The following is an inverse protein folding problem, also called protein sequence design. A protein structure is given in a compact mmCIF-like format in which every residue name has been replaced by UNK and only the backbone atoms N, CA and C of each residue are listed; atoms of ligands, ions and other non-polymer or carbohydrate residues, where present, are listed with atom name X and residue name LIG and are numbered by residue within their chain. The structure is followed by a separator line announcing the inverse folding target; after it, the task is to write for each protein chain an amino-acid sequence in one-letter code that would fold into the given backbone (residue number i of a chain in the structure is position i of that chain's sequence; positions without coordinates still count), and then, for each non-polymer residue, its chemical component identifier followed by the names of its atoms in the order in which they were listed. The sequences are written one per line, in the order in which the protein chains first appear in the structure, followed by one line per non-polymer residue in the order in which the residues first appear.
data_IF_205312539089
#
_entry.id   IF_205312539089
#
_cell.length_a   1.000
_cell.length_b   1.000
_cell.length_c   1.000
_cell.angle_alpha   90.00
_cell.angle_beta   90.00
_cell.angle_gamma   90.00
#
_symmetry.space_group_name_H-M   'P 1'
#
loop_
_entity.id
_entity.type
_entity.pdbx_description
1 polymer ?
#
# COMPACT_ATOMS: atom_id res chain seq x y z
N UNK A 1 25.64 -43.87 30.09
CA UNK A 1 24.73 -45.14 30.16
C UNK A 1 25.73 -46.74 29.92
N UNK A 2 25.33 -47.24 30.64
CA UNK A 2 25.87 -48.35 31.21
C UNK A 2 26.32 -49.77 30.30
N UNK A 3 27.18 -50.41 30.43
CA UNK A 3 27.39 -52.24 30.45
C UNK A 3 28.65 -52.15 30.67
N UNK A 4 29.13 -53.54 31.92
CA UNK A 4 29.04 -54.17 32.55
C UNK A 4 30.43 -55.55 31.87
N UNK A 5 30.95 -55.37 33.07
CA UNK A 5 31.22 -56.72 33.11
C UNK A 5 32.25 -57.44 32.21
N UNK A 6 33.34 -58.41 33.29
CA UNK A 6 33.80 -59.09 33.93
C UNK A 6 33.61 -60.64 33.22
N UNK A 7 35.60 -60.96 33.39
CA UNK A 7 35.98 -62.34 33.54
C UNK A 7 37.41 -62.58 34.06
N UNK A 8 37.20 -63.10 35.26
CA UNK A 8 38.04 -63.63 36.12
C UNK A 8 38.42 -65.00 34.91
N UNK A 9 39.33 -65.23 35.40
CA UNK A 9 39.68 -67.02 34.47
C UNK A 9 40.99 -67.14 35.91
N UNK A 10 41.00 -68.57 36.03
CA UNK A 10 41.33 -68.92 36.93
C UNK A 10 42.77 -69.43 37.26
N UNK A 11 43.59 -69.38 37.97
CA UNK A 11 44.75 -70.34 38.50
C UNK A 11 44.51 -71.45 38.52
N UNK A 12 44.29 -72.58 38.00
CA UNK A 12 44.82 -73.76 38.22
C UNK A 12 46.28 -74.25 38.59
N UNK A 13 46.18 -74.88 39.70
CA UNK A 13 47.13 -75.83 40.47
C UNK A 13 47.25 -76.78 39.77
N UNK A 14 48.46 -77.13 39.14
CA UNK A 14 48.96 -78.33 38.85
C UNK A 14 49.72 -79.43 40.52
N UNK A 15 48.78 -80.37 40.45
CA UNK A 15 49.28 -81.84 41.00
C UNK A 15 50.64 -82.53 40.28
N UNK A 16 51.50 -82.89 41.26
CA UNK A 16 52.33 -84.03 40.76
C UNK A 16 51.93 -85.95 40.27
N UNK A 17 51.86 -85.66 38.94
CA UNK A 17 51.29 -87.28 39.00
C UNK A 17 52.49 -87.79 38.82
N UNK A 18 52.41 -89.17 39.30
CA UNK A 18 53.40 -90.37 40.04
C UNK A 18 54.20 -91.15 38.49
N UNK A 19 55.10 -91.42 38.73
CA UNK A 19 56.07 -92.39 38.06
C UNK A 19 55.21 -93.53 37.99
N UNK A 20 55.38 -94.53 36.83
CA UNK A 20 55.14 -95.53 36.60
C UNK A 20 56.27 -95.75 35.07
N UNK A 21 57.14 -96.87 35.73
CA UNK A 21 57.90 -97.49 34.64
C UNK A 21 57.67 -98.91 34.29
N UNK A 22 57.44 -98.59 32.90
CA UNK A 22 56.86 -100.67 32.00
C UNK A 22 57.72 -100.15 31.11
N UNK A 23 58.76 -101.51 30.84
CA UNK A 23 59.48 -101.91 29.86
C UNK A 23 58.83 -102.31 28.82
N UNK A 24 58.61 -102.08 27.50
CA UNK A 24 58.59 -102.63 26.06
C UNK A 24 59.67 -102.98 25.31
N UNK A 25 60.24 -103.94 25.17
CA UNK A 25 61.16 -104.18 24.42
C UNK A 25 60.10 -104.48 23.05
N UNK A 26 60.61 -104.17 22.41
CA UNK A 26 59.85 -103.69 20.28
C UNK A 26 59.93 -102.52 20.19
N UNK A 27 60.04 -101.58 20.26
CA UNK A 27 60.13 -99.89 20.08
C UNK A 27 61.00 -98.83 19.46
N UNK A 28 61.69 -99.81 18.24
CA UNK A 28 62.87 -98.97 17.77
C UNK A 28 62.47 -98.08 16.05
N UNK A 29 61.54 -99.11 15.53
CA UNK A 29 61.24 -98.76 14.47
C UNK A 29 59.78 -97.68 14.61
N UNK A 30 59.10 -97.61 15.78
CA UNK A 30 57.71 -97.21 16.25
C UNK A 30 57.95 -95.49 16.61
N UNK A 31 59.64 -95.94 17.40
CA UNK A 31 60.00 -94.70 17.79
C UNK A 31 60.39 -93.75 16.58
N UNK A 32 60.90 -94.38 15.80
CA UNK A 32 61.49 -93.27 14.57
C UNK A 32 60.39 -92.70 13.83
N UNK A 33 58.97 -93.30 13.74
CA UNK A 33 57.86 -93.04 13.09
C UNK A 33 56.81 -91.84 13.67
N UNK A 34 57.31 -91.81 14.55
CA UNK A 34 56.55 -90.78 15.61
C UNK A 34 57.50 -89.76 16.11
N UNK A 35 58.59 -89.79 15.53
CA UNK A 35 59.74 -87.97 15.75
C UNK A 35 59.34 -87.61 14.25
N UNK A 36 59.29 -87.97 13.10
CA UNK A 36 59.05 -87.77 11.69
C UNK A 36 57.18 -87.60 11.76
N UNK A 37 56.41 -88.09 12.33
CA UNK A 37 54.75 -87.64 12.49
C UNK A 37 55.18 -86.50 13.26
N UNK A 38 55.51 -86.88 14.41
CA UNK A 38 56.04 -85.00 15.33
C UNK A 38 56.73 -83.90 14.25
N UNK A 39 57.89 -84.31 13.55
CA UNK A 39 58.31 -82.89 12.71
C UNK A 39 57.10 -82.06 12.16
N UNK A 40 56.48 -83.06 10.92
CA UNK A 40 55.84 -82.62 10.12
C UNK A 40 54.46 -82.05 10.98
N UNK A 41 53.80 -82.01 12.06
CA UNK A 41 52.92 -81.46 12.78
C UNK A 41 53.20 -79.91 13.34
N UNK A 42 55.37 -80.10 13.67
CA UNK A 42 55.87 -78.60 14.23
C UNK A 42 55.89 -77.83 12.41
N UNK A 43 56.29 -78.10 11.93
CA UNK A 43 56.13 -77.25 10.74
C UNK A 43 55.13 -77.05 9.85
N UNK A 44 54.36 -77.74 10.09
CA UNK A 44 52.86 -77.55 10.29
C UNK A 44 52.11 -76.28 10.97
N UNK A 45 52.54 -76.76 12.25
CA UNK A 45 52.27 -75.24 13.12
C UNK A 45 53.16 -73.93 13.48
N UNK A 46 54.07 -74.29 12.20
CA UNK A 46 55.07 -73.46 12.21
C UNK A 46 54.03 -72.37 11.01
N UNK A 47 53.74 -72.90 9.99
CA UNK A 47 52.91 -72.24 8.61
C UNK A 47 51.44 -71.59 9.47
N UNK A 48 51.09 -72.81 10.12
CA UNK A 48 49.65 -71.72 10.68
C UNK A 48 50.42 -70.10 11.51
N UNK A 49 51.25 -70.35 12.33
CA UNK A 49 51.89 -69.33 13.10
C UNK A 49 51.80 -68.53 12.66
N UNK A 50 53.14 -68.58 11.53
CA UNK A 50 52.98 -67.45 10.43
C UNK A 50 51.94 -66.74 9.37
N UNK A 51 50.70 -67.57 9.58
CA UNK A 51 49.68 -67.01 8.82
C UNK A 51 48.92 -66.27 9.38
N UNK A 52 48.71 -66.18 11.18
CA UNK A 52 48.30 -66.16 11.77
C UNK A 52 48.88 -64.62 12.26
N UNK A 53 50.11 -64.44 11.98
CA UNK A 53 51.00 -63.40 12.40
C UNK A 53 50.94 -62.72 11.10
N UNK A 54 50.53 -62.95 10.11
CA UNK A 54 50.50 -62.09 8.72
C UNK A 54 49.18 -61.36 8.87
N UNK A 55 47.95 -62.40 9.15
CA UNK A 55 46.37 -61.78 9.16
C UNK A 55 46.54 -60.68 10.75
N UNK A 56 47.60 -60.99 11.65
CA UNK A 56 47.33 -59.57 12.58
C UNK A 56 47.95 -58.46 12.06
N UNK A 57 48.84 -58.50 11.38
CA UNK A 57 49.55 -57.55 10.83
C UNK A 57 48.75 -56.61 9.78
N UNK A 58 47.84 -57.07 8.89
CA UNK A 58 47.07 -56.82 8.16
C UNK A 58 45.50 -55.62 8.88
N UNK A 59 44.88 -56.66 9.56
CA UNK A 59 44.36 -56.31 10.68
C UNK A 59 44.70 -55.02 11.48
N UNK A 60 45.76 -54.62 12.01
CA UNK A 60 46.29 -53.98 12.43
C UNK A 60 46.40 -52.39 11.50
N UNK A 61 47.09 -52.86 10.24
CA UNK A 61 46.94 -51.78 9.26
C UNK A 61 45.66 -51.17 8.50
N UNK A 62 44.76 -51.82 8.77
CA UNK A 62 43.65 -51.66 8.38
C UNK A 62 42.93 -50.89 9.61
N UNK A 63 43.13 -50.86 10.76
CA UNK A 63 42.33 -50.80 11.79
C UNK A 63 43.11 -49.29 12.06
N UNK A 64 44.70 -49.02 11.60
CA UNK A 64 44.85 -47.74 11.40
C UNK A 64 44.68 -46.87 9.96
N UNK A 65 44.33 -47.46 9.07
CA UNK A 65 43.72 -46.77 7.88
C UNK A 65 42.06 -46.10 8.54
N UNK A 66 41.55 -47.05 9.25
CA UNK A 66 39.90 -46.78 9.54
C UNK A 66 39.87 -45.47 10.74
N UNK A 67 40.99 -45.88 11.52
CA UNK A 67 41.33 -44.51 12.50
C UNK A 67 41.57 -42.95 11.98
N UNK A 68 42.41 -43.18 10.86
CA UNK A 68 42.73 -42.08 10.45
C UNK A 68 41.17 -41.51 9.35
N UNK A 69 40.90 -42.46 8.99
CA UNK A 69 39.36 -41.94 7.86
C UNK A 69 38.48 -41.39 9.09
N UNK A 70 38.08 -42.17 10.13
CA UNK A 70 37.17 -41.38 11.22
C UNK A 70 37.95 -40.24 11.37
N UNK A 71 38.83 -39.82 11.49
CA UNK A 71 39.35 -38.46 12.05
C UNK A 71 38.71 -37.64 10.95
N UNK A 72 39.52 -38.31 9.93
CA UNK A 72 38.96 -37.27 8.42
C UNK A 72 37.56 -36.92 8.33
N UNK A 73 36.70 -37.90 8.59
CA UNK A 73 34.98 -37.64 8.53
C UNK A 73 34.61 -36.65 9.68
N UNK A 74 35.54 -36.84 10.85
CA UNK A 74 35.39 -36.06 11.60
C UNK A 74 35.59 -34.24 11.49
N UNK A 75 36.86 -34.24 10.90
CA UNK A 75 37.19 -32.82 10.61
C UNK A 75 36.19 -31.89 9.43
N UNK A 76 35.80 -32.92 8.53
CA UNK A 76 34.46 -32.60 7.74
C UNK A 76 33.56 -32.42 7.95
N UNK A 77 33.05 -33.20 8.86
CA UNK A 77 31.53 -32.91 9.71
C UNK A 77 31.66 -32.17 10.29
N UNK A 78 32.40 -31.65 11.27
CA UNK A 78 32.46 -29.99 11.60
C UNK A 78 33.09 -28.96 11.35
N UNK A 79 33.26 -28.98 9.92
CA UNK A 79 33.64 -27.80 8.99
C UNK A 79 31.97 -27.78 8.24
N UNK A 80 31.09 -29.10 8.30
CA UNK A 80 29.96 -28.57 7.91
C UNK A 80 28.99 -28.32 8.46
N UNK A 81 29.15 -28.72 9.67
CA UNK A 81 28.14 -28.14 10.67
C UNK A 81 28.25 -26.64 10.70
N UNK A 82 30.00 -25.69 10.74
CA UNK A 82 29.62 -24.66 10.89
C UNK A 82 29.42 -23.66 9.67
N UNK A 83 29.87 -24.08 8.29
CA UNK A 83 29.07 -23.90 7.02
C UNK A 83 27.73 -24.04 7.25
N UNK A 84 27.06 -24.38 7.39
CA UNK A 84 25.51 -24.91 8.05
C UNK A 84 24.98 -23.68 9.03
N UNK A 85 25.97 -23.86 10.27
CA UNK A 85 25.85 -22.63 11.17
C UNK A 85 25.73 -21.04 10.66
N UNK A 86 26.62 -20.86 9.80
CA UNK A 86 26.68 -19.76 9.39
C UNK A 86 25.93 -19.03 8.14
N UNK A 87 25.61 -20.28 7.55
CA UNK A 87 24.15 -20.24 6.76
C UNK A 87 22.94 -19.34 7.07
N UNK A 88 22.79 -20.26 8.14
CA UNK A 88 21.93 -20.39 9.17
C UNK A 88 21.30 -18.65 9.22
N UNK A 89 22.43 -18.20 10.04
CA UNK A 89 22.71 -17.04 10.28
C UNK A 89 22.19 -15.88 9.47
N UNK A 90 23.17 -16.23 8.49
CA UNK A 90 22.68 -15.11 6.95
C UNK A 90 21.24 -15.18 6.68
N UNK A 91 20.37 -16.32 6.93
CA UNK A 91 18.89 -16.85 6.35
C UNK A 91 18.70 -15.69 7.19
N UNK A 92 18.44 -15.62 8.67
CA UNK A 92 17.57 -14.97 9.36
C UNK A 92 17.87 -13.24 9.05
N UNK A 93 19.14 -13.16 9.34
CA UNK A 93 19.80 -11.90 8.82
C UNK A 93 18.79 -10.91 7.23
N UNK A 94 18.57 -11.91 6.30
CA UNK A 94 17.85 -12.07 5.30
C UNK A 94 16.49 -11.88 5.40
N UNK A 95 16.39 -12.82 6.12
CA UNK A 95 14.50 -12.86 6.91
C UNK A 95 14.16 -11.59 7.79
N UNK A 96 14.99 -10.96 8.14
CA UNK A 96 14.84 -9.69 8.91
C UNK A 96 14.47 -8.25 8.08
N UNK A 97 15.98 -8.26 7.00
CA UNK A 97 15.38 -7.36 5.79
C UNK A 97 14.53 -7.22 5.19
N UNK A 98 14.03 -8.59 4.84
CA UNK A 98 12.38 -8.84 4.27
C UNK A 98 11.59 -8.43 4.81
N UNK A 99 11.17 -8.44 6.47
CA UNK A 99 10.15 -7.77 6.86
C UNK A 99 10.24 -6.61 6.98
N UNK A 100 11.48 -5.96 7.29
CA UNK A 100 11.60 -4.57 7.84
C UNK A 100 11.54 -3.60 6.39
N UNK A 101 11.66 -4.24 5.19
CA UNK A 101 11.38 -3.78 3.93
C UNK A 101 10.08 -3.66 3.35
N UNK A 102 9.02 -4.79 4.04
CA UNK A 102 7.83 -4.83 3.92
C UNK A 102 7.43 -4.01 4.62
N UNK A 103 7.33 -3.45 5.74
CA UNK A 103 7.21 -2.73 6.62
C UNK A 103 7.11 -1.31 5.76
N UNK A 104 8.20 -0.83 4.94
CA UNK A 104 8.41 -0.19 4.81
C UNK A 104 7.67 0.39 3.35
N UNK A 105 7.41 -1.04 2.53
CA UNK A 105 6.43 -0.71 1.72
C UNK A 105 4.69 -0.19 1.92
N UNK A 106 4.30 -0.95 2.91
CA UNK A 106 3.31 -0.91 3.17
C UNK A 106 3.20 0.65 3.64
N UNK A 107 4.08 1.47 4.47
CA UNK A 107 4.13 2.70 4.79
C UNK A 107 4.61 3.71 3.77
N UNK A 108 4.72 3.31 2.41
CA UNK A 108 4.96 4.18 1.08
C UNK A 108 3.96 4.12 0.28
N UNK A 109 3.00 2.82 0.56
CA UNK A 109 1.50 2.96 0.20
C UNK A 109 0.78 3.43 0.30
N UNK A 110 0.82 3.26 1.81
CA UNK A 110 0.19 4.28 2.62
C UNK A 110 -0.37 5.57 2.20
N UNK A 111 1.50 6.43 2.05
CA UNK A 111 1.55 7.61 1.76
C UNK A 111 1.45 8.10 0.55
N UNK A 112 1.48 7.01 -0.89
CA UNK A 112 0.80 7.39 -1.82
C UNK A 112 -0.71 7.09 -1.45
N UNK A 113 -1.34 6.95 -1.55
CA UNK A 113 -2.80 6.91 -1.35
C UNK A 113 -2.94 8.13 -0.52
N UNK A 114 -2.50 8.63 0.64
CA UNK A 114 -2.72 9.89 0.81
C UNK A 114 -2.57 10.92 -0.17
N UNK A 115 -1.55 10.96 -0.96
CA UNK A 115 -0.85 11.76 -1.79
C UNK A 115 -1.96 12.19 -2.97
N UNK A 116 -2.46 10.83 -3.40
CA UNK A 116 -3.38 10.41 -4.79
C UNK A 116 -4.88 11.21 -4.38
N UNK A 117 -5.23 11.31 -3.06
CA UNK A 117 -6.28 11.53 -3.07
C UNK A 117 -6.19 13.38 -2.80
N UNK A 118 -5.23 13.71 -1.95
CA UNK A 118 -4.68 14.77 -1.86
C UNK A 118 -4.88 16.17 -3.10
N UNK A 119 -4.06 15.56 -4.33
CA UNK A 119 -3.97 15.36 -5.36
C UNK A 119 -5.57 15.45 -6.60
N UNK A 120 -6.45 14.60 -5.89
CA UNK A 120 -8.03 14.65 -6.41
C UNK A 120 -8.66 15.62 -5.71
N UNK A 121 -8.49 16.01 -4.40
CA UNK A 121 -9.20 17.47 -3.86
C UNK A 121 -8.57 18.89 -4.97
N UNK A 122 -7.60 18.52 -4.66
CA UNK A 122 -6.62 20.00 -5.23
C UNK A 122 -7.16 20.34 -6.89
N UNK A 123 -7.58 19.11 -7.53
CA UNK A 123 -8.29 18.98 -8.63
C UNK A 123 -9.83 19.77 -8.66
N UNK A 124 -10.67 18.92 -7.91
CA UNK A 124 -12.12 19.46 -7.77
C UNK A 124 -11.77 20.87 -7.31
N UNK A 125 -11.07 21.33 -6.55
CA UNK A 125 -11.09 22.37 -5.97
C UNK A 125 -10.52 23.62 -7.12
N UNK A 126 -9.65 23.13 -8.26
CA UNK A 126 -9.35 23.95 -8.59
C UNK A 126 -10.57 24.17 -10.00
N UNK A 127 -11.14 23.29 -10.36
CA UNK A 127 -12.37 22.93 -11.10
C UNK A 127 -13.61 24.28 -10.64
N UNK A 128 -13.94 24.47 -9.40
CA UNK A 128 -14.54 25.48 -8.46
C UNK A 128 -14.42 26.85 -8.53
N UNK A 129 -13.18 26.71 -8.52
CA UNK A 129 -12.11 28.40 -8.04
C UNK A 129 -12.15 28.97 -10.01
N UNK A 130 -11.90 28.12 -11.18
CA UNK A 130 -12.40 28.56 -12.14
C UNK A 130 -13.56 28.72 -13.00
N UNK A 131 -14.85 27.85 -12.30
CA UNK A 131 -16.29 28.36 -12.43
C UNK A 131 -16.50 29.70 -11.83
N UNK A 132 -15.86 30.01 -10.61
CA UNK A 132 -16.24 31.26 -10.21
C UNK A 132 -15.81 31.95 -10.69
N UNK A 133 -14.29 32.08 -11.10
CA UNK A 133 -13.71 33.22 -11.80
C UNK A 133 -14.57 33.32 -13.20
N UNK A 134 -14.62 32.65 -13.72
CA UNK A 134 -15.67 32.45 -15.17
C UNK A 134 -16.54 33.58 -14.93
N UNK A 135 -17.65 33.08 -14.09
CA UNK A 135 -18.83 34.10 -13.41
C UNK A 135 -18.48 35.34 -12.99
N UNK A 136 -17.46 35.92 -12.08
CA UNK A 136 -17.23 36.84 -11.76
C UNK A 136 -16.51 37.75 -12.86
N UNK A 137 -15.45 37.18 -13.90
CA UNK A 137 -15.48 37.78 -15.34
C UNK A 137 -16.55 38.04 -16.21
N UNK A 138 -17.66 37.22 -15.94
CA UNK A 138 -18.75 37.69 -17.02
C UNK A 138 -19.97 39.17 -16.07
N UNK A 139 -19.45 38.82 -14.59
CA UNK A 139 -20.41 39.60 -13.90
C UNK A 139 -19.90 41.30 -14.15
N UNK A 140 -18.52 40.95 -14.05
CA UNK A 140 -17.36 42.66 -14.37
C UNK A 140 -17.58 43.27 -15.43
N UNK A 141 -18.20 42.04 -16.76
CA UNK A 141 -18.13 42.35 -17.87
C UNK A 141 -19.59 43.01 -18.41
N UNK A 142 -21.00 42.83 -18.16
CA UNK A 142 -21.91 43.33 -17.99
C UNK A 142 -22.15 44.24 -16.88
N UNK A 143 -21.47 44.41 -15.36
CA UNK A 143 -21.35 45.69 -14.87
C UNK A 143 -21.15 47.14 -15.85
N UNK A 144 -19.97 46.43 -16.50
CA UNK A 144 -18.63 47.21 -17.01
C UNK A 144 -20.13 47.88 -18.44
N UNK A 145 -20.38 47.14 -19.06
CA UNK A 145 -21.22 47.22 -19.73
C UNK A 145 -22.39 48.63 -19.02
N UNK A 146 -23.13 48.30 -18.20
CA UNK A 146 -24.29 48.90 -17.16
C UNK A 146 -23.77 50.32 -17.21
N UNK A 147 -22.21 50.18 -16.27
CA UNK A 147 -21.62 51.50 -15.85
C UNK A 147 -21.20 52.59 -17.27
N UNK A 148 -21.07 51.83 -18.01
CA UNK A 148 -20.94 52.95 -19.41
C UNK A 148 -21.51 54.11 -19.74
N UNK A 149 -23.38 53.95 -19.99
CA UNK A 149 -23.60 54.99 -20.05
C UNK A 149 -23.57 56.08 -19.29
N UNK A 150 -23.21 55.64 -17.54
CA UNK A 150 -23.09 56.20 -16.51
C UNK A 150 -21.69 57.38 -16.75
N UNK A 151 -20.33 56.68 -17.15
CA UNK A 151 -19.41 57.55 -17.41
C UNK A 151 -19.40 58.30 -18.71
N UNK A 152 -20.00 57.85 -19.56
CA UNK A 152 -20.26 58.75 -20.90
C UNK A 152 -20.68 59.99 -20.33
N UNK A 153 -21.67 60.09 -19.39
CA UNK A 153 -22.78 61.40 -19.25
C UNK A 153 -21.50 61.60 -17.92
N UNK A 154 -20.78 61.44 -17.33
CA UNK A 154 -19.74 62.00 -16.66
C UNK A 154 -17.87 61.89 -16.47
N UNK A 155 -17.80 61.16 -18.06
CA UNK A 155 -16.49 62.11 -18.33
C UNK A 155 -16.93 62.02 -20.01
N UNK A 156 -16.30 62.95 -20.47
CA UNK A 156 -16.11 63.67 -21.82
C UNK A 156 -15.02 62.54 -22.40
N UNK A 157 -15.86 61.88 -23.54
CA UNK A 157 -14.99 60.89 -24.29
C UNK A 157 -13.72 62.44 -25.77
N UNK A 158 -13.22 61.93 -25.95
CA UNK A 158 -11.80 63.08 -26.14
C UNK A 158 -12.38 63.55 -27.31
N UNK A 159 -13.23 64.19 -28.04
CA UNK A 159 -13.31 64.92 -28.64
C UNK A 159 -13.09 66.57 -28.55
N UNK A 160 -12.07 67.17 -29.01
CA UNK A 160 -11.47 68.70 -29.10
C UNK A 160 -12.67 69.70 -29.18
N UNK A 161 -13.57 69.62 -29.92
CA UNK A 161 -14.10 70.59 -30.08
C UNK A 161 -15.21 71.58 -28.89
N UNK A 162 -14.31 71.35 -28.19
CA UNK A 162 -15.04 72.18 -26.69
C UNK A 162 -16.01 71.16 -26.14
N UNK A 163 -15.43 70.39 -25.27
CA UNK A 163 -16.30 69.22 -24.13
C UNK A 163 -17.26 70.43 -23.33
N UNK A 164 -18.27 70.45 -23.09
CA UNK A 164 -18.98 71.14 -22.04
C UNK A 164 -18.73 70.92 -20.59
N UNK A 165 -18.59 72.24 -20.10
CA UNK A 165 -17.66 72.53 -19.16
C UNK A 165 -17.89 71.38 -17.73
N UNK A 166 -17.60 71.34 -16.61
CA UNK A 166 -17.67 70.29 -15.92
C UNK A 166 -19.46 70.69 -15.02
N UNK A 167 -19.80 71.71 -15.19
CA UNK A 167 -20.56 72.67 -14.50
C UNK A 167 -21.74 72.43 -15.36
N UNK A 168 -21.44 72.54 -16.43
CA UNK A 168 -22.83 72.39 -17.10
C UNK A 168 -23.05 70.95 -17.40
N UNK A 169 -22.17 69.67 -17.14
CA UNK A 169 -22.50 68.61 -17.17
C UNK A 169 -22.56 68.14 -15.58
N UNK A 170 -22.34 68.36 -15.02
CA UNK A 170 -22.97 68.06 -13.61
C UNK A 170 -23.99 69.05 -13.25
N UNK A 171 -24.32 70.22 -14.34
CA UNK A 171 -25.83 70.51 -13.99
C UNK A 171 -27.06 69.56 -15.02
N UNK A 172 -26.36 68.89 -15.94
CA UNK A 172 -27.16 67.95 -16.87
C UNK A 172 -27.39 66.48 -16.16
N UNK A 173 -26.21 66.52 -15.46
CA UNK A 173 -25.93 64.76 -14.62
C UNK A 173 -27.38 64.42 -13.86
N UNK A 174 -27.93 65.42 -12.67
CA UNK A 174 -28.97 64.92 -12.33
C UNK A 174 -30.43 64.54 -13.89
N UNK A 175 -30.49 65.16 -14.35
CA UNK A 175 -31.90 65.10 -15.51
C UNK A 175 -31.16 63.69 -15.81
N UNK A 176 -30.26 63.55 -16.76
CA UNK A 176 -29.95 62.17 -17.34
C UNK A 176 -29.85 60.99 -15.96
N UNK A 177 -29.72 61.17 -14.82
CA UNK A 177 -29.83 59.90 -14.15
C UNK A 177 -31.10 59.99 -13.69
N UNK A 178 -32.55 61.07 -13.54
CA UNK A 178 -33.45 61.02 -13.86
C UNK A 178 -34.01 59.93 -14.47
N UNK A 179 -33.80 60.23 -15.88
CA UNK A 179 -34.27 59.78 -17.54
C UNK A 179 -33.89 57.87 -17.37
N UNK A 180 -32.60 57.68 -16.61
CA UNK A 180 -31.99 56.38 -16.48
C UNK A 180 -32.87 55.66 -15.85
N UNK A 181 -33.41 56.47 -14.48
CA UNK A 181 -33.87 55.49 -13.03
C UNK A 181 -35.70 55.42 -14.25
N UNK A 182 -36.13 56.02 -14.58
CA UNK A 182 -37.53 56.19 -15.12
C UNK A 182 -37.25 55.23 -16.39
N UNK A 183 -36.27 54.92 -17.00
CA UNK A 183 -36.37 54.01 -17.97
C UNK A 183 -36.49 52.74 -17.50
N UNK A 184 -35.32 52.87 -16.61
CA UNK A 184 -35.14 51.05 -15.57
C UNK A 184 -36.66 50.83 -14.74
N UNK A 185 -36.86 51.87 -14.21
CA UNK A 185 -38.56 51.49 -13.63
C UNK A 185 -39.51 51.14 -13.93
N UNK A 186 -39.58 51.59 -15.60
CA UNK A 186 -40.81 51.13 -16.16
C UNK A 186 -40.36 49.83 -16.87
N UNK A 187 -38.84 49.34 -17.33
CA UNK A 187 -38.65 48.15 -17.96
C UNK A 187 -38.73 47.32 -16.69
N UNK A 188 -38.38 47.71 -15.39
CA UNK A 188 -38.22 46.29 -14.83
C UNK A 188 -40.16 46.61 -14.13
N UNK A 189 -41.18 47.22 -14.49
CA UNK A 189 -42.17 47.00 -14.05
C UNK A 189 -42.95 45.95 -15.41
N UNK A 190 -42.36 46.07 -16.51
CA UNK A 190 -42.57 45.53 -18.03
C UNK A 190 -42.00 44.12 -17.70
N UNK A 191 -41.15 43.51 -17.06
CA UNK A 191 -40.83 42.34 -16.80
C UNK A 191 -41.20 41.60 -15.80
N UNK A 192 -42.15 42.39 -14.67
CA UNK A 192 -42.65 41.54 -13.51
C UNK A 192 -43.50 41.24 -14.21
N UNK A 193 -44.45 42.25 -14.76
CA UNK A 193 -45.68 42.11 -15.83
C UNK A 193 -45.64 40.91 -16.46
N UNK A 194 -44.57 40.85 -17.60
CA UNK A 194 -44.45 39.34 -18.18
C UNK A 194 -44.15 38.10 -17.70
N UNK A 195 -43.55 38.18 -16.05
CA UNK A 195 -43.46 36.96 -15.43
C UNK A 195 -44.58 37.05 -14.81
N UNK A 196 -45.27 37.51 -14.19
CA UNK A 196 -46.50 37.61 -13.65
C UNK A 196 -47.63 37.09 -14.57
N UNK A 197 -47.62 37.40 -15.78
CA UNK A 197 -48.51 37.02 -17.20
C UNK A 197 -48.05 34.98 -17.70
N UNK A 198 -46.77 35.07 -17.51
CA UNK A 198 -46.02 33.66 -17.93
C UNK A 198 -46.41 32.86 -16.65
N UNK A 199 -46.70 33.18 -15.41
CA UNK A 199 -47.00 32.11 -14.05
C UNK A 199 -48.31 32.15 -14.22
N UNK A 200 -49.17 33.16 -14.59
CA UNK A 200 -50.61 32.97 -15.26
C UNK A 200 -50.91 32.13 -15.94
N UNK A 201 -50.37 32.13 -17.15
CA UNK A 201 -50.53 31.28 -18.78
C UNK A 201 -49.36 29.38 -18.13
N UNK A 202 -49.55 29.50 -17.39
CA UNK A 202 -48.54 28.07 -17.05
C UNK A 202 -49.21 27.27 -15.79
N UNK A 203 -50.07 28.36 -15.22
CA UNK A 203 -51.17 27.77 -14.55
C UNK A 203 -52.82 26.94 -15.26
N UNK A 204 -52.64 25.75 -15.29
CA UNK A 204 -53.55 25.05 -15.86
C UNK A 204 -53.93 24.57 -14.66
N UNK A 205 -55.51 25.70 -14.76
CA UNK A 205 -56.23 25.46 -13.61
C UNK A 205 -57.30 24.70 -13.80
N UNK A 206 -57.09 23.23 -14.98
CA UNK A 206 -57.73 22.17 -14.88
C UNK A 206 -57.59 21.19 -13.25
N UNK A 207 -56.45 21.07 -12.61
CA UNK A 207 -56.04 20.13 -11.35
C UNK A 207 -56.07 20.85 -10.28
N UNK A 208 -57.13 22.23 -10.04
CA UNK A 208 -57.54 21.97 -8.91
C UNK A 208 -58.88 21.47 -8.25
N UNK A 209 -58.98 20.30 -7.39
CA UNK A 209 -60.22 20.12 -6.89
C UNK A 209 -60.73 21.00 -6.12
N UNK A 210 -61.64 21.06 -6.28
CA UNK A 210 -62.86 21.84 -5.43
C UNK A 210 -62.35 22.57 -3.96
N UNK A 211 -62.48 23.54 -4.03
CA UNK A 211 -62.58 24.72 -2.44
C UNK A 211 -62.33 25.53 -2.69
N UNK A 212 -62.56 26.64 -4.35
CA UNK A 212 -63.27 28.50 -3.89
C UNK A 212 -62.89 28.98 -5.27
N UNK A 213 -64.55 28.24 -5.68
CA UNK A 213 -64.37 29.55 -7.17
C UNK A 213 -63.75 31.19 -6.81
N UNK A 214 -63.09 31.56 -7.29
CA UNK A 214 -62.36 32.50 -7.41
C UNK A 214 -62.98 33.34 -8.34
N UNK A 215 -64.16 33.91 -8.88
CA UNK A 215 -65.02 34.73 -9.92
C UNK A 215 -63.81 35.60 -9.95
N UNK A 216 -63.36 35.72 -10.98
CA UNK A 216 -62.30 37.23 -11.29
C UNK A 216 -62.77 37.39 -12.74
N UNK A 217 -64.05 38.32 -12.22
CA UNK A 217 -64.41 38.33 -13.98
C UNK A 217 -64.05 40.40 -14.20
N UNK A 218 -63.76 40.82 -15.37
CA UNK A 218 -63.03 41.89 -15.90
C UNK A 218 -63.12 42.64 -14.73
N UNK A 219 -64.20 43.31 -13.89
CA UNK A 219 -64.79 44.50 -12.55
C UNK A 219 -63.81 44.15 -11.87
N UNK A 220 -63.04 43.16 -11.35
CA UNK A 220 -62.46 42.70 -10.32
C UNK A 220 -60.60 43.05 -10.65
N UNK A 221 -59.78 43.18 -12.31
CA UNK A 221 -59.10 43.16 -12.57
C UNK A 221 -58.89 45.08 -12.92
N UNK A 222 -60.14 45.22 -13.56
CA UNK A 222 -60.51 47.06 -13.15
C UNK A 222 -60.33 47.41 -11.68
N UNK A 223 -61.00 46.71 -10.92
CA UNK A 223 -60.93 47.34 -9.93
C UNK A 223 -59.21 47.19 -9.14
N UNK A 224 -58.92 46.36 -9.47
CA UNK A 224 -56.90 46.09 -8.72
C UNK A 224 -55.92 47.10 -9.46
N UNK A 225 -56.73 47.65 -10.67
CA UNK A 225 -56.24 48.86 -11.98
C UNK A 225 -56.45 49.71 -11.37
N UNK A 226 -57.59 50.02 -10.59
CA UNK A 226 -57.92 51.23 -10.22
C UNK A 226 -57.26 51.86 -8.91
N UNK A 227 -57.36 50.13 -7.75
CA UNK A 227 -56.58 50.50 -6.47
C UNK A 227 -54.63 50.72 -6.36
N UNK A 228 -54.32 50.28 -7.81
CA UNK A 228 -52.77 50.02 -7.34
C UNK A 228 -52.03 51.49 -8.60
N UNK A 229 -53.04 51.39 -9.53
CA UNK A 229 -52.73 53.05 -10.12
C UNK A 229 -52.50 53.96 -9.61
N UNK A 230 -52.99 54.43 -8.24
CA UNK A 230 -52.50 55.55 -7.86
C UNK A 230 -51.16 55.60 -6.79
N UNK A 231 -51.22 54.15 -6.51
CA UNK A 231 -49.84 53.59 -5.34
C UNK A 231 -48.62 53.43 -6.51
N UNK A 232 -48.95 53.50 -7.74
CA UNK A 232 -47.94 53.32 -9.45
C UNK A 232 -47.81 54.87 -9.29
N UNK A 233 -48.67 55.78 -9.62
CA UNK A 233 -48.93 57.25 -9.93
C UNK A 233 -47.91 58.26 -8.32
N UNK A 234 -48.34 57.58 -7.34
CA UNK A 234 -47.62 58.11 -5.98
C UNK A 234 -45.76 57.87 -5.69
N UNK A 235 -45.40 56.69 -6.48
CA UNK A 235 -44.15 56.41 -6.65
C UNK A 235 -43.38 57.18 -7.74
N UNK A 236 -44.06 57.17 -8.79
CA UNK A 236 -43.79 57.51 -9.61
C UNK A 236 -43.61 59.33 -9.41
N UNK A 237 -44.60 60.19 -8.51
CA UNK A 237 -44.51 61.70 -8.61
C UNK A 237 -43.26 61.58 -6.86
N UNK A 238 -43.02 60.64 -6.55
CA UNK A 238 -41.90 60.85 -5.03
C UNK A 238 -40.63 60.32 -5.73
N UNK A 239 -40.72 59.72 -7.15
CA UNK A 239 -39.30 59.81 -8.14
C UNK A 239 -38.83 61.06 -8.46
N UNK A 240 -39.94 61.83 -8.97
CA UNK A 240 -39.95 63.53 -9.22
C UNK A 240 -39.44 64.34 -8.76
N UNK A 241 -39.25 64.73 -7.54
CA UNK A 241 -38.54 65.05 -6.86
C UNK A 241 -36.93 65.16 -7.16
#
# INVERSE_FOLDING_TARGET
MDNTALHKEKASKSQPLSSNHLHNKNSSNDQSLMTIDAIKRIEQLEGIITEWKNVAYRREAQAEELYQEKEHITVERDKAIRVNSDAEKELVELMQRVKNQHAEIELLKEGKAAADEELRNLKASKTVVNEELQKLKEQNSQLKVAVKPLVNALVPEKNPARPASLLDRLREAPRKWKDYVKLTAETCTTHVLAVVRLRLSILNLEDCPDGAALDYDDEKYEFLKKVVGPIAADIVEQLEL
#
